data_IF_137863676473
#
_entry.id   IF_137863676473
#
_cell.length_a   1.000
_cell.length_b   1.000
_cell.length_c   1.000
_cell.angle_alpha   90.00
_cell.angle_beta   90.00
_cell.angle_gamma   90.00
#
_symmetry.space_group_name_H-M   'P 1'
#
loop_
_entity.id
_entity.type
_entity.pdbx_description
1 polymer ?
#
# COMPACT_ATOMS: atom_id res chain seq x y z
N UNK A 1 24.16 8.02 -12.04
CA UNK A 1 23.71 7.71 -10.34
C UNK A 1 23.27 6.86 -10.08
N UNK A 2 23.49 5.58 -9.42
CA UNK A 2 23.10 4.38 -8.57
C UNK A 2 21.49 4.95 -8.07
N UNK A 3 20.58 4.60 -8.67
CA UNK A 3 19.27 4.63 -7.80
C UNK A 3 18.98 3.83 -6.51
N UNK A 4 19.11 4.43 -5.35
CA UNK A 4 18.71 3.43 -4.18
C UNK A 4 17.07 3.35 -3.76
N UNK A 5 17.52 2.08 -3.52
CA UNK A 5 15.87 0.77 -3.40
C UNK A 5 15.48 1.76 -2.64
N UNK A 6 13.89 1.27 -2.78
CA UNK A 6 13.02 2.09 -1.79
C UNK A 6 12.59 1.17 -0.97
N UNK A 7 13.11 0.02 -0.43
CA UNK A 7 13.42 -0.92 0.56
C UNK A 7 13.95 -0.21 1.85
N UNK A 8 14.87 0.57 1.35
CA UNK A 8 15.61 1.27 2.77
C UNK A 8 14.75 2.33 3.09
N UNK A 9 13.70 2.75 2.88
CA UNK A 9 12.68 3.58 3.89
C UNK A 9 12.16 2.57 5.27
N UNK A 10 11.19 1.49 4.51
CA UNK A 10 10.26 1.11 5.84
C UNK A 10 11.51 0.64 6.49
N UNK A 11 13.08 -0.05 6.33
CA UNK A 11 13.63 -0.86 7.06
C UNK A 11 14.57 0.95 8.08
N UNK A 12 14.55 1.74 7.58
CA UNK A 12 15.26 2.75 7.78
C UNK A 12 14.07 3.40 9.29
N UNK A 13 12.72 3.34 9.24
CA UNK A 13 11.98 3.52 9.91
C UNK A 13 11.86 2.65 11.02
N UNK A 14 11.69 1.30 10.61
CA UNK A 14 11.52 0.25 11.48
C UNK A 14 12.81 -0.06 12.62
N UNK A 15 13.73 0.25 12.18
CA UNK A 15 15.22 0.88 13.29
C UNK A 15 15.37 1.68 13.61
N UNK A 16 14.41 2.74 13.30
CA UNK A 16 14.74 4.15 14.29
C UNK A 16 14.64 4.20 15.24
N UNK A 17 15.35 4.10 16.36
CA UNK A 17 14.94 4.83 17.82
C UNK A 17 13.83 6.07 18.23
N UNK A 18 13.22 6.92 17.22
CA UNK A 18 12.56 8.04 17.25
C UNK A 18 11.32 7.69 17.09
N UNK A 19 10.35 8.54 18.02
CA UNK A 19 8.81 8.08 17.34
C UNK A 19 8.84 8.63 15.89
N UNK A 20 7.63 8.46 14.85
CA UNK A 20 6.91 8.07 13.88
C UNK A 20 7.07 10.28 13.53
N UNK A 21 6.51 10.73 15.04
CA UNK A 21 6.77 12.46 14.01
C UNK A 21 8.51 13.00 14.62
N UNK A 22 8.77 12.46 15.17
CA UNK A 22 10.36 12.44 15.29
C UNK A 22 11.58 12.01 14.17
N UNK A 23 10.61 10.91 13.81
CA UNK A 23 11.69 10.62 12.31
C UNK A 23 10.81 11.08 10.90
N UNK A 24 9.79 11.40 10.94
CA UNK A 24 9.72 12.54 9.77
C UNK A 24 10.55 13.92 9.79
N UNK A 25 9.93 14.31 10.97
CA UNK A 25 10.79 15.79 11.34
C UNK A 25 12.80 15.68 10.87
N UNK A 26 13.28 14.79 11.64
CA UNK A 26 14.66 13.73 10.98
C UNK A 26 15.07 13.63 9.66
N UNK A 27 14.27 12.71 8.81
CA UNK A 27 14.30 12.85 7.67
C UNK A 27 13.82 13.80 6.97
N UNK A 28 12.98 14.84 7.13
CA UNK A 28 12.76 16.11 6.16
C UNK A 28 13.68 17.09 6.53
N UNK A 29 14.65 17.38 7.56
CA UNK A 29 15.73 18.44 8.22
C UNK A 29 16.85 17.98 7.25
N UNK A 30 16.95 16.58 7.58
CA UNK A 30 18.29 15.99 6.58
C UNK A 30 17.98 16.18 5.74
N UNK A 31 16.92 16.66 4.63
CA UNK A 31 16.47 16.60 2.90
C UNK A 31 16.85 17.82 3.19
N UNK A 32 16.84 19.46 3.76
CA UNK A 32 17.07 20.32 3.57
C UNK A 32 18.37 20.79 3.61
N UNK A 33 18.90 20.04 4.85
CA UNK A 33 20.26 20.51 5.26
C UNK A 33 21.42 19.77 4.41
N UNK A 34 20.98 19.22 3.60
CA UNK A 34 21.97 17.92 2.76
C UNK A 34 22.92 17.13 3.45
N UNK A 35 22.40 16.61 4.73
CA UNK A 35 23.43 15.83 5.65
C UNK A 35 22.62 14.51 6.05
N UNK A 36 21.33 14.00 4.29
CA UNK A 36 21.02 12.95 4.57
C UNK A 36 21.53 11.74 4.64
N UNK A 37 21.75 11.15 5.25
CA UNK A 37 21.92 9.94 5.19
C UNK A 37 21.26 9.02 4.34
N UNK A 38 20.47 8.66 3.79
CA UNK A 38 19.23 8.96 2.42
C UNK A 38 18.82 9.97 1.93
N UNK A 39 19.51 10.22 1.03
CA UNK A 39 19.29 11.10 -0.34
C UNK A 39 17.81 10.74 -0.80
N UNK A 40 16.60 11.24 -0.57
CA UNK A 40 15.20 11.19 -1.10
C UNK A 40 15.14 11.14 -2.59
N UNK A 41 15.84 12.11 -3.15
CA UNK A 41 16.21 12.16 -4.72
C UNK A 41 16.74 11.29 -5.66
N UNK A 42 17.45 10.45 -4.88
CA UNK A 42 17.98 9.13 -5.36
C UNK A 42 17.31 7.98 -5.58
N UNK A 43 16.28 8.19 -4.69
CA UNK A 43 14.86 7.19 -4.32
C UNK A 43 14.09 7.64 -5.59
N UNK A 44 14.32 6.20 -6.73
CA UNK A 44 12.58 6.43 -8.01
C UNK A 44 11.69 6.62 -6.83
N UNK A 45 10.70 7.36 -7.08
CA UNK A 45 9.77 8.28 -6.55
C UNK A 45 8.24 6.72 -6.20
N UNK A 46 8.06 7.63 -4.70
CA UNK A 46 7.22 6.73 -3.80
C UNK A 46 6.26 7.28 -2.96
N UNK A 47 5.71 6.41 -2.73
CA UNK A 47 4.64 6.99 -1.32
C UNK A 47 4.59 5.83 -0.23
N UNK A 48 4.99 6.09 1.02
CA UNK A 48 4.77 5.21 1.95
C UNK A 48 3.67 5.97 2.97
N UNK A 49 2.66 5.00 3.19
CA UNK A 49 2.35 5.16 4.64
C UNK A 49 2.64 4.41 5.94
N UNK A 50 3.24 5.25 7.18
CA UNK A 50 3.46 5.00 8.06
C UNK A 50 3.76 5.34 9.44
N UNK A 51 3.66 4.50 10.34
CA UNK A 51 3.30 5.03 11.92
C UNK A 51 2.88 3.89 13.01
N UNK A 52 2.77 4.05 13.87
CA UNK A 52 1.87 3.12 15.18
C UNK A 52 1.00 2.55 15.12
N UNK A 53 0.64 1.84 14.62
CA UNK A 53 -0.94 1.29 14.05
C UNK A 53 -1.33 1.15 16.13
N UNK A 54 -2.26 1.99 16.01
CA UNK A 54 -3.08 1.97 17.33
C UNK A 54 -4.79 2.08 17.21
N UNK A 55 -5.25 1.61 18.31
CA UNK A 55 -6.94 1.63 18.31
C UNK A 55 -6.64 2.38 19.53
N UNK A 56 -7.56 3.73 19.76
CA UNK A 56 -8.41 4.12 20.91
C UNK A 56 -9.16 3.89 21.33
N UNK A 57 -9.24 2.99 22.88
CA UNK A 57 -9.86 2.18 23.58
C UNK A 57 -11.64 3.10 23.79
N UNK A 58 -11.38 4.37 23.67
CA UNK A 58 -12.79 5.56 23.61
C UNK A 58 -13.37 5.40 22.93
N UNK A 59 -12.72 5.45 21.60
CA UNK A 59 -13.42 6.31 20.47
C UNK A 59 -13.26 5.27 19.28
N UNK A 60 -12.76 4.05 19.54
CA UNK A 60 -12.75 2.57 18.60
C UNK A 60 -12.19 2.64 17.32
N UNK A 61 -11.40 4.17 17.17
CA UNK A 61 -10.67 4.85 16.00
C UNK A 61 -9.20 4.24 15.76
N UNK A 62 -9.04 3.73 14.52
CA UNK A 62 -7.22 4.06 14.45
C UNK A 62 -6.77 5.48 14.53
N UNK A 63 -5.50 5.32 15.37
CA UNK A 63 -5.16 7.14 15.41
C UNK A 63 -4.43 7.12 13.96
N UNK A 64 -4.17 8.24 13.68
CA UNK A 64 -3.62 8.65 12.70
C UNK A 64 -2.59 7.88 11.96
N UNK A 65 -2.09 7.69 10.51
CA UNK A 65 -1.01 7.02 9.92
C UNK A 65 -0.55 8.47 9.04
N UNK A 66 1.09 8.11 8.89
CA UNK A 66 1.29 9.19 8.24
C UNK A 66 2.03 8.98 6.49
N UNK A 67 1.56 10.18 5.68
CA UNK A 67 2.33 9.45 4.53
C UNK A 67 3.10 10.60 3.79
N UNK A 68 4.67 9.69 3.64
CA UNK A 68 5.66 10.34 2.77
C UNK A 68 5.77 10.21 1.46
N UNK A 69 6.05 11.33 0.73
CA UNK A 69 6.18 11.22 -0.98
C UNK A 69 7.51 11.87 -0.99
N UNK A 70 8.21 11.84 -2.03
CA UNK A 70 9.30 12.62 -2.87
C UNK A 70 8.78 13.18 -3.92
N UNK A 71 7.67 13.09 -4.01
CA UNK A 71 7.13 13.58 -5.35
C UNK A 71 6.01 14.46 -5.14
N UNK A 72 5.56 14.52 -4.13
CA UNK A 72 5.00 15.66 -3.57
C UNK A 72 4.16 16.01 -2.22
N UNK A 73 3.29 16.42 -1.58
CA UNK A 73 3.14 16.83 -0.28
C UNK A 73 3.11 15.53 0.68
N UNK A 74 3.38 15.88 1.82
CA UNK A 74 3.58 15.02 3.22
C UNK A 74 2.29 15.16 3.45
N UNK A 75 1.19 13.87 3.98
CA UNK A 75 -0.26 13.89 4.25
C UNK A 75 -0.58 12.89 5.82
N UNK A 76 -1.72 12.72 6.17
CA UNK A 76 -2.24 11.94 6.94
C UNK A 76 -3.37 11.44 6.60
N UNK A 77 -3.56 10.18 6.89
CA UNK A 77 -5.05 9.32 7.33
C UNK A 77 -5.61 8.72 8.45
N UNK A 78 -6.97 8.76 8.53
CA UNK A 78 -7.53 8.67 9.88
C UNK A 78 -7.60 9.45 10.62
N UNK A 79 -6.98 11.10 10.03
CA UNK A 79 -7.63 11.81 11.29
C UNK A 79 -8.89 12.12 11.45
N UNK A 80 -9.01 12.17 12.94
CA UNK A 80 -10.20 12.54 13.72
C UNK A 80 -10.18 13.58 14.29
N UNK A 81 -11.39 14.52 14.33
CA UNK A 81 -11.82 15.95 14.82
C UNK A 81 -11.48 17.30 14.03
N UNK A 82 -11.29 17.12 12.07
CA UNK A 82 -11.46 17.90 11.97
C UNK A 82 -13.17 18.36 11.35
N UNK A 83 -13.86 18.03 11.85
CA UNK A 83 -15.13 18.25 11.56
C UNK A 83 -15.43 19.68 12.31
N UNK A 84 -14.94 20.11 13.69
CA UNK A 84 -15.65 21.00 14.49
C UNK A 84 -14.77 22.28 13.96
N UNK A 85 -13.91 22.59 12.83
CA UNK A 85 -12.94 23.94 12.96
C UNK A 85 -13.57 24.24 11.40
N UNK A 86 -13.65 25.59 11.61
CA UNK A 86 -14.21 26.53 9.77
C UNK A 86 -12.75 26.33 9.44
N UNK A 87 -11.42 25.35 9.51
CA UNK A 87 -10.41 25.29 8.69
C UNK A 87 -10.55 24.53 7.87
N UNK A 88 -10.91 25.46 6.55
CA UNK A 88 -10.97 24.93 5.29
C UNK A 88 -10.30 23.56 4.82
N UNK A 89 -10.74 22.82 5.20
CA UNK A 89 -9.53 21.49 4.57
C UNK A 89 -9.54 21.78 3.40
N UNK A 90 -7.71 21.88 2.73
CA UNK A 90 -7.84 22.54 1.35
C UNK A 90 -8.07 21.02 0.66
N UNK A 91 -8.68 21.15 -0.25
CA UNK A 91 -9.45 20.40 -1.55
C UNK A 91 -8.14 19.26 -1.86
N UNK A 92 -7.07 19.73 -1.71
CA UNK A 92 -5.84 18.74 -1.46
C UNK A 92 -5.49 17.41 -0.35
N UNK A 93 -6.54 17.84 0.78
CA UNK A 93 -6.32 16.72 2.12
C UNK A 93 -7.25 15.72 2.42
N UNK A 94 -8.23 16.08 1.20
CA UNK A 94 -9.88 14.71 1.23
C UNK A 94 -9.17 13.49 1.69
N UNK A 95 -8.56 13.24 1.56
CA UNK A 95 -7.81 11.34 2.35
C UNK A 95 -8.12 11.65 3.79
N UNK A 96 -7.83 12.26 4.29
CA UNK A 96 -7.16 13.00 5.75
C UNK A 96 -8.36 11.89 6.27
N UNK A 97 -9.67 12.19 6.19
CA UNK A 97 -10.83 11.77 6.92
C UNK A 97 -11.52 10.91 6.19
N UNK A 98 -11.17 10.19 5.08
CA UNK A 98 -11.61 9.28 4.41
C UNK A 98 -11.35 7.50 5.04
N UNK A 99 -12.98 6.97 5.45
CA UNK A 99 -12.96 5.85 5.54
C UNK A 99 -12.18 4.55 4.54
N UNK A 100 -12.43 5.18 3.34
CA UNK A 100 -11.71 4.16 1.99
C UNK A 100 -10.56 4.91 1.36
N UNK A 101 -9.91 4.72 1.26
CA UNK A 101 -8.50 5.15 0.24
C UNK A 101 -7.60 4.48 -0.50
N UNK A 102 -7.08 4.19 -1.30
CA UNK A 102 -6.28 3.90 -2.43
C UNK A 102 -4.80 4.87 -2.15
N UNK A 103 -3.78 3.94 -2.18
CA UNK A 103 -1.96 4.87 -2.86
C UNK A 103 -1.74 3.63 -3.69
N UNK A 104 -1.23 4.39 -4.67
CA UNK A 104 -0.14 3.83 -6.01
C UNK A 104 1.70 5.00 -5.72
N UNK A 105 1.76 4.77 -7.05
CA UNK A 105 2.62 5.00 -7.93
C UNK A 105 2.27 6.88 -8.34
N UNK A 106 1.27 7.21 -8.30
CA UNK A 106 0.79 8.50 -8.51
C UNK A 106 0.51 9.40 -7.34
N UNK A 107 0.50 10.34 -7.64
CA UNK A 107 0.48 11.38 -6.23
C UNK A 107 -1.15 10.90 -5.93
N UNK A 108 -1.14 10.90 -4.26
CA UNK A 108 -2.35 10.41 -3.53
C UNK A 108 -3.29 11.67 -3.78
N UNK A 109 -2.75 12.84 -3.85
CA UNK A 109 -4.24 13.51 -4.34
C UNK A 109 -4.28 13.61 -5.88
N UNK A 110 -3.55 13.02 -6.37
CA UNK A 110 -3.69 12.85 -7.90
C UNK A 110 -3.70 11.39 -8.53
N UNK A 111 -4.96 10.57 -7.90
CA UNK A 111 -4.55 8.80 -7.81
C UNK A 111 -4.84 8.45 -9.32
N UNK A 112 -4.01 7.62 -9.69
CA UNK A 112 -4.49 6.76 -11.07
C UNK A 112 -6.23 6.55 -10.66
N UNK A 113 -6.44 5.90 -11.86
CA UNK A 113 -7.97 5.42 -12.37
C UNK A 113 -8.28 4.08 -11.74
N UNK A 114 -6.89 3.22 -11.44
CA UNK A 114 -7.29 1.92 -10.59
C UNK A 114 -7.26 2.30 -8.78
N UNK A 115 -7.30 3.16 -8.62
CA UNK A 115 -7.14 3.76 -6.93
C UNK A 115 -8.99 4.05 -6.74
N UNK A 116 -9.70 5.18 -7.82
CA UNK A 116 -11.00 5.07 -7.56
C UNK A 116 -11.70 3.94 -7.64
N UNK A 117 -11.28 3.14 -8.50
CA UNK A 117 -11.90 1.60 -8.75
C UNK A 117 -11.71 1.12 -7.57
N UNK A 118 -10.57 0.40 -7.13
CA UNK A 118 -9.91 0.13 -6.00
C UNK A 118 -10.96 0.31 -4.64
N UNK A 119 -11.06 1.56 -4.71
CA UNK A 119 -11.79 2.65 -3.74
C UNK A 119 -13.26 2.36 -3.38
N UNK A 120 -13.79 2.33 -4.88
CA UNK A 120 -14.99 1.76 -5.13
C UNK A 120 -15.65 0.35 -5.00
N UNK A 121 -14.69 -0.50 -5.47
CA UNK A 121 -14.61 -1.95 -5.05
C UNK A 121 -15.01 -2.32 -3.77
N UNK A 122 -14.00 -1.92 -2.82
CA UNK A 122 -13.64 -1.66 -1.28
C UNK A 122 -15.11 -1.16 -0.57
N UNK A 123 -15.18 -0.15 -1.16
CA UNK A 123 -16.55 0.67 -0.44
C UNK A 123 -17.93 -0.63 -0.45
N UNK A 124 -17.97 -1.14 -1.66
CA UNK A 124 -19.22 -1.70 -1.86
C UNK A 124 -19.26 -3.18 -1.30
N UNK A 125 -17.93 -3.07 -1.04
CA UNK A 125 -17.70 -4.51 -0.25
C UNK A 125 -18.14 -4.56 1.22
N UNK A 126 -17.37 -3.18 1.62
CA UNK A 126 -18.08 -3.22 3.47
C UNK A 126 -19.42 -2.83 3.48
N UNK A 127 -19.97 -1.93 2.72
CA UNK A 127 -21.45 -1.45 2.98
C UNK A 127 -22.52 -2.52 2.46
N UNK A 128 -22.35 -3.39 1.43
CA UNK A 128 -22.90 -4.86 1.61
C UNK A 128 -23.56 -5.05 2.63
N UNK A 129 -24.71 -5.62 2.88
CA UNK A 129 -25.49 -6.28 3.48
C UNK A 129 -24.98 -7.25 4.02
N UNK A 130 -24.42 -8.16 3.04
CA UNK A 130 -24.04 -9.76 3.38
C UNK A 130 -23.13 -9.54 4.31
N UNK A 131 -22.25 -8.32 4.36
CA UNK A 131 -20.73 -8.49 4.72
C UNK A 131 -20.38 -8.99 6.55
N UNK A 132 -21.81 -7.94 6.90
CA UNK A 132 -22.06 -8.36 8.51
C UNK A 132 -22.13 -9.80 9.22
N UNK A 133 -22.79 -10.83 8.00
CA UNK A 133 -23.15 -12.30 8.36
C UNK A 133 -21.99 -13.14 7.95
N UNK A 134 -20.57 -12.24 7.05
CA UNK A 134 -19.33 -13.19 6.68
C UNK A 134 -18.81 -13.18 7.98
N UNK A 135 -18.27 -14.91 7.88
CA UNK A 135 -16.59 -15.27 8.82
C UNK A 135 -15.76 -14.34 8.29
N UNK A 136 -14.48 -14.48 9.61
CA UNK A 136 -13.44 -13.37 9.27
C UNK A 136 -12.68 -14.05 7.59
N UNK A 137 -12.89 -15.70 7.26
CA UNK A 137 -12.35 -16.11 6.22
C UNK A 137 -13.08 -15.80 4.86
N UNK A 138 -14.18 -15.95 4.62
CA UNK A 138 -14.93 -15.18 3.71
C UNK A 138 -15.19 -14.07 3.46
N UNK A 139 -14.88 -13.07 4.26
CA UNK A 139 -14.53 -11.63 4.28
C UNK A 139 -13.24 -11.65 3.45
N UNK A 140 -12.27 -12.17 3.98
CA UNK A 140 -10.67 -12.32 3.26
C UNK A 140 -11.29 -12.38 1.98
N UNK A 141 -11.70 -13.51 1.37
CA UNK A 141 -11.52 -14.34 0.49
C UNK A 141 -12.43 -13.22 -0.27
N UNK A 142 -13.65 -12.89 -0.08
CA UNK A 142 -13.96 -11.49 -1.02
C UNK A 142 -12.86 -10.24 -0.83
N UNK A 143 -12.03 -10.18 -0.15
CA UNK A 143 -11.18 -8.70 -0.27
C UNK A 143 -9.92 -9.21 -1.01
N UNK A 144 -9.90 -10.79 -1.67
CA UNK A 144 -9.07 -10.93 -2.76
C UNK A 144 -9.32 -11.21 -4.19
N UNK A 145 -10.63 -11.03 -4.11
CA UNK A 145 -11.68 -11.30 -5.18
C UNK A 145 -11.24 -9.58 -5.66
N UNK A 146 -11.74 -8.53 -4.88
CA UNK A 146 -10.95 -7.35 -5.10
C UNK A 146 -9.95 -7.20 -5.76
N UNK A 147 -8.74 -7.86 -4.99
CA UNK A 147 -7.42 -7.72 -5.20
C UNK A 147 -6.93 -8.33 -6.80
N UNK A 148 -8.15 -9.60 -6.98
CA UNK A 148 -7.65 -9.53 -8.33
C UNK A 148 -8.95 -9.76 -9.18
N UNK A 149 -9.46 -7.98 -9.23
CA UNK A 149 -10.03 -7.48 -10.48
C UNK A 149 -9.32 -7.18 -10.95
N UNK A 150 -9.36 -7.49 -12.59
CA UNK A 150 -8.30 -7.06 -13.67
C UNK A 150 -9.26 -6.65 -14.47
N UNK A 151 -8.73 -5.72 -15.04
CA UNK A 151 -9.39 -4.49 -15.66
C UNK A 151 -7.94 -4.09 -17.02
N UNK A 152 -6.79 -5.01 -17.01
CA UNK A 152 -5.86 -5.12 -17.77
C UNK A 152 -6.18 -5.34 -19.47
N UNK A 153 -6.12 -3.84 -20.49
CA UNK A 153 -6.74 -4.58 -21.66
C UNK A 153 -5.63 -5.94 -22.04
N UNK A 154 -6.53 -6.51 -22.45
CA UNK A 154 -5.92 -8.02 -23.28
C UNK A 154 -5.36 -7.09 -24.35
N UNK A 155 -5.48 -6.48 -25.15
CA UNK A 155 -5.38 -5.82 -26.36
C UNK A 155 -3.81 -5.23 -25.81
N UNK A 156 -3.78 -4.64 -24.99
CA UNK A 156 -2.84 -3.75 -24.87
C UNK A 156 -1.56 -5.20 -24.10
N UNK A 157 -1.87 -6.27 -23.61
CA UNK A 157 -1.30 -7.32 -23.11
C UNK A 157 -0.88 -8.11 -24.06
N UNK A 158 -1.24 -8.45 -25.14
CA UNK A 158 -1.17 -9.06 -26.46
C UNK A 158 -0.41 -8.76 -27.83
N UNK A 159 -0.82 -6.95 -27.99
CA UNK A 159 -0.23 -6.22 -29.10
C UNK A 159 0.10 -4.74 -28.80
N UNK A 160 0.57 -4.72 -27.53
CA UNK A 160 0.40 -3.35 -27.28
C UNK A 160 2.34 -3.46 -26.95
N UNK A 161 2.52 -2.36 -27.50
CA UNK A 161 4.47 -2.14 -27.16
C UNK A 161 4.41 -1.86 -25.68
N UNK A 162 6.00 -1.63 -25.36
CA UNK A 162 5.76 -1.77 -23.52
C UNK A 162 5.28 -0.16 -23.03
N UNK A 163 5.34 0.79 -24.22
CA UNK A 163 4.98 1.86 -23.29
C UNK A 163 3.30 1.95 -23.03
N UNK A 164 2.66 1.47 -23.94
CA UNK A 164 1.10 0.97 -23.53
C UNK A 164 0.90 0.31 -22.77
N UNK A 165 1.92 -0.90 -22.34
CA UNK A 165 1.75 -1.77 -21.05
C UNK A 165 2.05 -1.07 -20.19
N UNK A 166 3.29 -0.35 -19.85
CA UNK A 166 3.62 0.75 -18.79
C UNK A 166 2.08 1.52 -18.28
N UNK A 167 1.98 2.16 -19.69
CA UNK A 167 0.46 3.31 -19.27
C UNK A 167 -0.89 2.36 -18.87
N UNK A 168 -1.16 0.90 -19.03
CA UNK A 168 -2.26 0.86 -18.95
C UNK A 168 -1.78 -0.12 -17.31
N UNK A 169 -1.06 0.03 -16.60
CA UNK A 169 -0.78 -0.36 -15.51
C UNK A 169 -1.02 0.75 -14.56
N UNK A 170 -2.02 2.07 -15.10
CA UNK A 170 -2.50 2.79 -14.12
C UNK A 170 -3.96 2.75 -14.26
N UNK A 171 -4.47 1.76 -14.81
CA UNK A 171 -5.64 1.51 -15.05
C UNK A 171 -6.20 -0.15 -14.41
N UNK A 172 -5.20 -1.11 -13.80
CA UNK A 172 -5.47 -1.57 -13.18
C UNK A 172 -5.12 -2.29 -12.40
N UNK A 173 -5.90 -3.01 -11.21
CA UNK A 173 -5.84 -3.46 -9.78
C UNK A 173 -4.84 -4.37 -9.76
N UNK A 174 -5.08 -5.72 -10.22
CA UNK A 174 -4.56 -7.29 -11.11
C UNK A 174 -3.99 -6.95 -12.27
N UNK A 175 -2.60 -7.17 -12.01
CA UNK A 175 -1.78 -7.28 -13.82
C UNK A 175 -1.74 -8.72 -13.95
N UNK A 176 -2.01 -9.14 -15.17
CA UNK A 176 -1.95 -10.78 -15.46
C UNK A 176 -0.43 -10.61 -15.70
N UNK A 177 0.08 -11.88 -16.02
CA UNK A 177 1.54 -11.86 -16.23
C UNK A 177 1.33 -11.83 -17.88
N UNK A 178 2.23 -10.18 -18.04
CA UNK A 178 2.83 -9.72 -19.20
C UNK A 178 4.24 -9.74 -19.60
N UNK A 179 4.36 -10.50 -20.82
CA UNK A 179 5.91 -10.17 -21.56
C UNK A 179 6.08 -9.12 -21.74
N UNK A 180 7.26 -8.42 -21.27
CA UNK A 180 7.97 -7.26 -21.46
C UNK A 180 8.62 -7.20 -22.94
N UNK A 181 8.88 -8.46 -23.94
CA UNK A 181 9.00 -8.40 -24.86
C UNK A 181 11.01 -9.33 -25.19
N UNK A 182 11.72 -9.63 -25.91
CA UNK A 182 12.94 -9.58 -26.37
C UNK A 182 13.92 -8.89 -25.64
N UNK A 183 13.75 -7.73 -24.50
CA UNK A 183 14.56 -7.51 -24.25
C UNK A 183 15.52 -8.07 -23.29
N UNK A 184 16.49 -8.81 -23.68
CA UNK A 184 17.99 -9.20 -22.84
C UNK A 184 18.33 -8.21 -22.51
N UNK A 185 17.62 -8.28 -21.05
CA UNK A 185 17.50 -7.34 -20.23
C UNK A 185 18.94 -7.82 -19.47
N UNK A 186 19.95 -7.06 -19.15
CA UNK A 186 21.46 -7.49 -19.00
C UNK A 186 21.33 -7.96 -17.94
N UNK A 187 20.28 -7.71 -16.60
CA UNK A 187 20.06 -8.24 -15.48
C UNK A 187 19.25 -9.36 -14.79
N UNK A 188 19.67 -10.58 -14.48
CA UNK A 188 19.27 -12.08 -14.24
C UNK A 188 18.71 -11.70 -13.15
N UNK A 189 17.91 -10.65 -13.31
CA UNK A 189 17.01 -10.70 -11.99
C UNK A 189 15.55 -9.93 -12.55
N UNK A 190 15.58 -9.52 -13.73
CA UNK A 190 14.24 -9.41 -14.54
C UNK A 190 13.97 -10.67 -14.91
N UNK A 191 12.45 -10.88 -14.60
CA UNK A 191 11.70 -12.15 -15.22
C UNK A 191 11.56 -12.01 -16.87
N UNK A 192 11.02 -12.71 -17.66
CA UNK A 192 10.28 -12.81 -18.84
C UNK A 192 8.68 -11.82 -18.77
N UNK A 193 8.45 -12.34 -17.75
CA UNK A 193 7.27 -11.75 -16.92
C UNK A 193 7.25 -10.53 -16.02
N UNK A 194 6.10 -9.62 -16.10
CA UNK A 194 5.68 -8.35 -15.48
C UNK A 194 4.13 -8.45 -14.77
N UNK A 195 3.77 -8.42 -13.46
CA UNK A 195 2.55 -9.23 -13.05
C UNK A 195 1.82 -9.10 -11.35
N UNK A 196 1.40 -9.17 -11.11
CA UNK A 196 0.42 -9.46 -9.83
C UNK A 196 1.50 -11.09 -9.25
N UNK A 197 2.50 -10.59 -8.35
CA UNK A 197 3.14 -11.80 -7.80
C UNK A 197 2.36 -12.30 -6.92
N UNK A 198 2.20 -11.32 -5.58
CA UNK A 198 1.27 -11.70 -4.59
C UNK A 198 0.28 -10.54 -3.99
N UNK A 199 -0.53 -11.26 -3.25
CA UNK A 199 -1.79 -10.07 -2.90
C UNK A 199 -1.67 -10.41 -1.35
N UNK A 200 -2.15 -9.25 -0.57
CA UNK A 200 -1.51 -9.43 1.25
C UNK A 200 -3.29 -8.48 1.60
N UNK A 201 -3.84 -8.84 2.31
CA UNK A 201 -4.52 -8.38 3.62
C UNK A 201 -4.53 -8.47 4.62
N UNK A 202 -5.14 -7.52 4.97
CA UNK A 202 -4.50 -7.41 6.99
C UNK A 202 -5.66 -6.54 7.36
N UNK A 203 -6.05 -7.19 8.25
CA UNK A 203 -7.22 -7.30 9.17
C UNK A 203 -7.00 -6.93 10.81
N UNK A 204 -7.32 -5.66 11.22
CA UNK A 204 -6.97 -5.29 12.43
C UNK A 204 -8.45 -5.25 13.04
N UNK A 205 -8.70 -5.75 13.98
CA UNK A 205 -10.45 -5.89 14.42
C UNK A 205 -10.14 -4.60 15.78
N UNK A 206 -11.35 -4.36 16.41
CA UNK A 206 -11.09 -2.98 17.64
C UNK A 206 -10.56 -3.66 18.53
N UNK A 207 -10.18 -4.58 19.21
CA UNK A 207 -9.94 -5.60 20.36
C UNK A 207 -8.25 -5.41 19.86
N UNK A 208 -8.01 -4.96 18.64
CA UNK A 208 -6.11 -4.89 18.07
C UNK A 208 -5.63 -6.16 17.78
N UNK A 209 -6.86 -7.20 17.67
CA UNK A 209 -6.00 -8.52 16.68
C UNK A 209 -5.98 -8.25 15.20
N UNK A 210 -4.69 -8.58 15.02
CA UNK A 210 -4.34 -8.00 13.98
C UNK A 210 -4.33 -9.45 12.82
N UNK A 211 -4.82 -9.95 11.80
CA UNK A 211 -4.71 -10.91 10.93
C UNK A 211 -4.38 -10.84 9.79
N UNK A 212 -3.15 -11.37 9.37
CA UNK A 212 -1.96 -10.56 8.09
C UNK A 212 -2.22 -12.14 7.30
N UNK A 213 -3.09 -12.15 5.96
CA UNK A 213 -3.01 -13.10 5.25
C UNK A 213 -2.03 -12.14 3.84
N UNK A 214 -1.18 -13.62 3.28
CA UNK A 214 -1.08 -13.36 2.14
C UNK A 214 -0.79 -14.15 0.94
N UNK A 215 -1.53 -14.24 -0.28
CA UNK A 215 -1.70 -14.81 -1.39
C UNK A 215 -0.71 -15.11 -2.22
N UNK A 216 -0.12 -16.03 -2.50
CA UNK A 216 1.47 -16.19 -3.61
C UNK A 216 0.16 -16.72 -4.97
N UNK A 217 0.43 -15.80 -6.10
CA UNK A 217 -0.45 -16.45 -7.39
C UNK A 217 0.88 -16.89 -8.03
N UNK A 218 2.19 -16.77 -8.10
CA UNK A 218 3.28 -17.16 -8.81
C UNK A 218 4.23 -16.97 -7.91
N UNK A 219 4.83 -18.30 -8.38
CA UNK A 219 6.48 -18.72 -7.09
C UNK A 219 7.70 -18.72 -8.34
N UNK A 220 7.26 -18.69 -9.32
CA UNK A 220 7.94 -19.21 -10.82
C UNK A 220 7.45 -17.90 -11.61
N UNK A 221 8.24 -17.50 -12.78
CA UNK A 221 8.38 -16.65 -14.03
C UNK A 221 7.57 -17.53 -15.24
N UNK A 222 6.30 -17.43 -14.68
CA UNK A 222 5.46 -17.88 -15.59
C UNK A 222 3.91 -17.49 -15.89
N UNK A 223 3.34 -17.57 -16.90
CA UNK A 223 2.09 -17.19 -17.17
C UNK A 223 0.84 -17.99 -16.43
N UNK A 224 1.15 -19.06 -15.76
CA UNK A 224 0.85 -20.55 -14.97
C UNK A 224 0.48 -19.67 -13.48
N UNK A 225 -0.85 -19.72 -12.75
CA UNK A 225 -0.86 -19.49 -11.45
C UNK A 225 -0.56 -20.87 -10.69
N UNK A 226 -0.06 -20.50 -9.37
CA UNK A 226 0.11 -21.50 -8.46
C UNK A 226 -0.88 -22.36 -8.30
N UNK A 227 -0.95 -23.74 -7.94
CA UNK A 227 -2.06 -24.42 -7.76
C UNK A 227 -1.88 -25.70 -6.69
N UNK A 228 -2.14 -25.79 -5.66
CA UNK A 228 -3.03 -24.57 -5.17
C UNK A 228 -2.30 -23.58 -4.79
N UNK A 229 -3.01 -22.58 -4.18
CA UNK A 229 -2.54 -21.05 -4.46
C UNK A 229 -1.82 -21.04 -2.37
N UNK A 230 -0.74 -20.80 -2.64
CA UNK A 230 0.20 -20.84 -1.25
C UNK A 230 -0.43 -19.42 -0.46
N UNK A 231 -1.24 -19.70 0.52
CA UNK A 231 -1.85 -19.10 1.63
C UNK A 231 -0.59 -18.77 2.68
N UNK A 232 -0.27 -17.64 3.64
CA UNK A 232 0.15 -17.22 4.67
C UNK A 232 -0.59 -16.90 5.39
N UNK A 233 -0.77 -17.38 6.69
CA UNK A 233 -1.94 -16.44 7.46
C UNK A 233 -1.07 -16.37 8.99
N UNK A 234 -0.55 -15.05 9.36
CA UNK A 234 0.11 -14.94 10.81
C UNK A 234 -1.22 -13.77 11.61
N UNK A 235 -1.35 -14.13 12.69
CA UNK A 235 -2.27 -13.59 13.79
C UNK A 235 -1.49 -12.89 15.52
N UNK A 236 -1.63 -11.88 15.67
CA UNK A 236 -0.60 -11.11 16.38
C UNK A 236 -1.81 -10.12 17.24
N UNK A 237 -1.41 -9.87 18.68
CA UNK A 237 -2.01 -8.13 19.06
C UNK A 237 -1.40 -7.49 19.36
N UNK A 238 -1.52 -5.92 18.43
CA UNK A 238 -0.70 -4.89 18.56
C UNK A 238 0.08 -4.29 20.18
N UNK A 239 -1.48 -5.32 21.19
CA UNK A 239 -0.63 -4.26 22.28
C UNK A 239 0.57 -5.22 23.31
N UNK A 240 0.22 -6.61 22.68
CA UNK A 240 1.32 -7.74 22.92
C UNK A 240 2.67 -7.03 23.75
N UNK A 241 3.08 -6.83 22.71
CA UNK A 241 4.66 -7.10 22.36
C UNK A 241 4.91 -5.10 22.83
N UNK A 242 4.33 -4.53 23.60
CA UNK A 242 4.39 -2.87 24.06
C UNK A 242 4.99 -3.54 25.33
N UNK A 243 5.30 -4.32 26.09
CA UNK A 243 5.71 -4.67 27.51
C UNK A 243 7.22 -4.98 28.20
N UNK A 244 7.76 -5.43 27.45
CA UNK A 244 9.14 -5.15 27.14
C UNK A 244 10.11 -4.34 27.13
N UNK A 245 9.49 -2.96 26.87
CA UNK A 245 10.31 -1.56 26.93
C UNK A 245 9.99 -0.82 27.84
N UNK A 246 9.56 -1.15 29.09
CA UNK A 246 8.74 -0.56 30.46
C UNK A 246 10.06 -1.11 31.77
N UNK A 247 10.76 -2.04 31.43
CA UNK A 247 11.60 -2.34 32.52
C UNK A 247 13.17 -1.80 32.66
#
# INVERSE_FOLDING_TARGET
MKEISRGVLPLAFLNSPYSAAEWEKNITNKMQNGNAKIDLQKIGGFTLLYGDLNIDPETCKISHLNILSNRGHHGRVFETGLENDNATVSMSDSIATKSTFGLSNSLYNHPWKKVFLGEELVDTLVDSPKTENLSENEFVDECFKVLSHDTYSTKVAEKGDLNAKYLELRNSIFIPPVSLGDSHSTCASIGEFYGTRTQTVILLDKSGNLSYYEKNLHSVDTKVFDKPQIVSHYKFNIYENKKEHDL
#
